data_IF_740155930190
#
_entry.id   IF_740155930190
#
_cell.length_a   1.000
_cell.length_b   1.000
_cell.length_c   1.000
_cell.angle_alpha   90.00
_cell.angle_beta   90.00
_cell.angle_gamma   90.00
#
_symmetry.space_group_name_H-M   'P 1'
#
loop_
_entity.id
_entity.type
_entity.pdbx_description
1 polymer ?
#
# COMPACT_ATOMS: atom_id res chain seq x y z
N UNK A 1 9.29 -5.51 23.92
CA UNK A 1 8.64 -6.31 23.79
C UNK A 1 8.87 -6.26 22.39
N UNK A 2 9.57 -7.58 21.85
CA UNK A 2 9.75 -7.75 20.69
C UNK A 2 8.60 -8.42 19.27
N UNK A 3 8.43 -7.97 18.01
CA UNK A 3 7.72 -8.80 17.18
C UNK A 3 8.25 -10.20 16.81
N UNK A 4 7.67 -11.20 17.06
CA UNK A 4 7.86 -12.56 16.46
C UNK A 4 7.83 -12.80 14.83
N UNK A 5 7.27 -11.84 14.31
CA UNK A 5 7.20 -11.71 12.74
C UNK A 5 7.25 -10.01 12.29
N UNK A 6 8.17 -9.16 11.43
CA UNK A 6 7.99 -8.56 11.34
C UNK A 6 8.28 -8.48 9.58
N UNK A 7 7.33 -7.87 8.84
CA UNK A 7 7.85 -8.12 7.41
C UNK A 7 6.70 -6.69 6.64
N UNK A 8 7.29 -6.02 5.52
CA UNK A 8 7.36 -5.23 4.66
C UNK A 8 5.72 -5.85 3.79
N UNK A 9 4.90 -5.33 3.54
CA UNK A 9 4.10 -5.63 2.53
C UNK A 9 3.65 -4.66 1.38
N UNK A 10 4.44 -4.70 -0.08
CA UNK A 10 4.24 -3.88 -1.15
C UNK A 10 3.14 -4.12 -2.28
N UNK A 11 2.92 -3.69 -3.10
CA UNK A 11 2.17 -3.56 -4.35
C UNK A 11 2.07 -2.66 -5.16
N UNK A 12 2.20 -2.70 -6.24
CA UNK A 12 2.78 -2.02 -7.07
C UNK A 12 1.31 -1.95 -8.68
N UNK A 13 0.91 -0.65 -9.08
CA UNK A 13 -0.14 -0.29 -9.80
C UNK A 13 0.56 -1.11 -11.35
N UNK A 14 -0.64 -1.34 -12.52
CA UNK A 14 0.03 -1.72 -13.39
C UNK A 14 0.15 -0.47 -14.80
N UNK A 15 -0.65 0.35 -14.43
CA UNK A 15 -0.19 1.41 -14.91
C UNK A 15 -0.31 2.85 -14.51
N UNK A 16 -0.14 4.11 -15.19
CA UNK A 16 -0.24 5.45 -14.61
C UNK A 16 -1.41 6.00 -14.75
N UNK A 17 -2.39 5.61 -15.01
CA UNK A 17 -3.78 6.17 -15.14
C UNK A 17 -4.42 6.37 -13.64
N UNK A 18 -4.17 4.89 -13.00
CA UNK A 18 -5.25 4.73 -11.50
C UNK A 18 -4.18 4.78 -10.26
N UNK A 19 -4.17 5.32 -9.10
CA UNK A 19 -3.28 5.31 -8.36
C UNK A 19 -4.45 4.66 -7.29
N UNK A 20 -4.74 3.18 -7.79
CA UNK A 20 -5.30 2.42 -6.91
C UNK A 20 -5.23 0.99 -6.92
N UNK A 21 -4.88 0.21 -5.55
CA UNK A 21 -4.16 -0.58 -5.42
C UNK A 21 -5.17 -1.69 -4.68
N UNK A 22 -6.58 -1.90 -4.90
CA UNK A 22 -7.41 -2.49 -4.81
C UNK A 22 -7.17 -3.43 -5.98
N UNK A 23 -7.47 -5.06 -5.39
CA UNK A 23 -7.47 -6.37 -6.34
C UNK A 23 -8.63 -6.43 -7.58
N UNK A 24 -9.70 -5.68 -7.08
CA UNK A 24 -10.99 -4.85 -7.68
C UNK A 24 -11.37 -3.71 -8.03
N UNK A 25 -11.75 -3.72 -9.84
CA UNK A 25 -11.78 -1.85 -9.90
C UNK A 25 -13.22 -2.07 -10.44
N UNK A 26 -14.14 -0.88 -10.13
CA UNK A 26 -15.52 -0.98 -10.97
C UNK A 26 -15.64 -0.37 -12.21
N UNK A 27 -15.70 -0.54 -13.44
CA UNK A 27 -16.31 0.50 -14.26
C UNK A 27 -17.08 0.96 -14.22
N UNK A 28 -17.02 1.80 -15.16
CA UNK A 28 -18.28 2.77 -15.74
C UNK A 28 -19.49 2.55 -15.69
N UNK A 29 -19.75 1.51 -16.28
CA UNK A 29 -21.03 0.56 -16.22
C UNK A 29 -21.55 -0.31 -14.67
N UNK A 30 -20.95 0.21 -13.75
CA UNK A 30 -21.47 -0.52 -12.39
C UNK A 30 -20.89 -1.83 -12.53
N UNK A 31 -20.10 -2.56 -13.47
CA UNK A 31 -19.71 -3.52 -13.31
C UNK A 31 -17.98 -3.96 -12.93
N UNK A 32 -17.52 -5.30 -12.26
CA UNK A 32 -16.48 -5.10 -11.61
C UNK A 32 -15.54 -6.14 -12.38
N UNK A 33 -14.38 -5.43 -12.37
CA UNK A 33 -13.45 -5.99 -13.45
C UNK A 33 -12.11 -6.32 -12.17
N UNK A 34 -11.21 -7.20 -12.82
CA UNK A 34 -10.14 -7.82 -11.89
C UNK A 34 -9.29 -6.51 -12.16
N UNK A 35 -8.47 -6.11 -11.30
CA UNK A 35 -7.28 -5.40 -10.85
C UNK A 35 -6.23 -5.68 -10.25
N UNK A 36 -5.00 -5.95 -11.42
CA UNK A 36 -3.94 -7.20 -10.83
C UNK A 36 -2.91 -6.75 -9.90
N UNK A 37 -3.33 -5.49 -8.88
CA UNK A 37 -2.78 -5.41 -7.88
C UNK A 37 -2.43 -5.98 -6.35
N UNK A 38 -1.75 -6.79 -6.18
CA UNK A 38 -1.41 -7.77 -5.27
C UNK A 38 -0.48 -7.35 -3.85
N UNK A 39 -0.31 -7.30 -2.89
CA UNK A 39 0.00 -7.28 -1.90
C UNK A 39 1.25 -8.49 -1.77
N UNK A 40 2.18 -8.04 -1.97
CA UNK A 40 3.22 -9.42 -1.83
C UNK A 40 4.17 -9.07 -0.34
N UNK A 41 4.62 -10.12 0.52
CA UNK A 41 5.48 -9.84 1.79
C UNK A 41 7.04 -9.58 1.11
N UNK A 42 7.60 -8.62 2.02
CA UNK A 42 8.68 -8.60 1.63
C UNK A 42 9.86 -8.15 2.85
N UNK A 43 10.95 -9.24 3.20
CA UNK A 43 11.90 -8.72 4.17
C UNK A 43 12.16 -7.46 4.81
N UNK A 44 12.13 -7.09 6.11
CA UNK A 44 12.53 -5.89 6.41
C UNK A 44 14.09 -5.74 6.24
N UNK A 45 14.84 -4.71 6.39
CA UNK A 45 16.09 -4.37 7.11
C UNK A 45 15.97 -4.29 8.76
N UNK A 46 16.47 -5.11 9.66
CA UNK A 46 16.61 -5.10 11.34
C UNK A 46 17.77 -4.03 11.19
N UNK A 47 17.55 -3.01 11.70
CA UNK A 47 18.79 -2.15 12.15
C UNK A 47 19.36 -2.10 13.61
N UNK A 48 18.20 -2.99 14.56
CA UNK A 48 18.35 -3.14 15.81
C UNK A 48 17.74 -2.47 16.56
N UNK A 49 17.75 -2.47 17.94
CA UNK A 49 16.65 -1.85 18.84
C UNK A 49 15.47 -1.32 18.36
N UNK A 50 15.07 -2.39 18.04
CA UNK A 50 13.30 -2.28 17.73
C UNK A 50 13.22 -1.38 16.24
N UNK A 51 14.18 -0.84 15.73
CA UNK A 51 14.30 0.06 14.36
C UNK A 51 13.92 -1.41 13.62
N UNK A 52 13.51 -0.80 12.01
CA UNK A 52 13.21 -1.70 10.98
C UNK A 52 12.87 -0.48 9.95
N UNK A 53 13.65 -1.00 8.71
CA UNK A 53 13.39 -0.35 7.48
C UNK A 53 13.12 -1.00 6.53
N UNK A 54 12.01 -0.13 5.74
CA UNK A 54 11.20 -0.59 4.24
C UNK A 54 11.52 0.06 3.55
N UNK A 55 12.95 0.42 2.39
CA UNK A 55 12.89 0.99 1.73
C UNK A 55 12.64 1.00 -0.12
N UNK A 56 12.20 1.28 -1.08
CA UNK A 56 12.15 0.69 -2.17
C UNK A 56 12.22 2.06 -3.20
N UNK A 57 13.20 1.83 -4.58
CA UNK A 57 12.88 2.53 -5.60
C UNK A 57 11.86 2.84 -6.05
N UNK A 58 11.53 4.05 -6.76
CA UNK A 58 10.60 4.67 -7.56
C UNK A 58 10.19 3.55 -8.69
N UNK A 59 8.98 3.04 -8.78
CA UNK A 59 8.81 2.43 -10.14
C UNK A 59 9.13 3.08 -11.09
N UNK A 60 9.08 2.41 -12.44
CA UNK A 60 9.32 2.82 -13.73
C UNK A 60 8.33 3.44 -14.28
N UNK A 61 6.83 3.15 -13.95
CA UNK A 61 5.70 3.54 -14.26
C UNK A 61 4.41 3.53 -13.15
N UNK A 62 3.19 4.04 -13.19
CA UNK A 62 2.61 3.94 -11.75
C UNK A 62 3.11 4.37 -10.80
N UNK A 63 2.97 3.73 -9.32
CA UNK A 63 2.97 3.40 -7.96
C UNK A 63 3.24 2.31 -7.35
N UNK A 64 3.89 2.74 -6.44
CA UNK A 64 4.28 1.59 -5.68
C UNK A 64 3.88 1.97 -3.99
N UNK A 65 2.75 1.39 -3.16
CA UNK A 65 2.67 1.40 -2.07
C UNK A 65 3.22 0.17 -1.43
N UNK A 66 3.33 0.81 0.17
CA UNK A 66 3.93 -0.36 1.02
C UNK A 66 3.72 0.46 2.33
N UNK A 67 3.88 -1.26 3.35
CA UNK A 67 3.69 -0.37 4.65
C UNK A 67 4.70 -1.72 5.01
N UNK A 68 4.83 -1.56 6.67
CA UNK A 68 5.53 -2.92 7.81
C UNK A 68 4.23 -3.31 8.52
N UNK A 69 4.23 -4.55 8.67
CA UNK A 69 3.09 -5.41 9.71
C UNK A 69 3.99 -5.71 10.55
N UNK A 70 4.01 -5.91 11.79
CA UNK A 70 4.66 -6.19 12.90
C UNK A 70 3.48 -7.14 13.87
N UNK A 71 4.00 -8.43 13.98
CA UNK A 71 2.95 -9.41 14.75
C UNK A 71 3.54 -9.92 15.95
N UNK A 72 2.81 -9.66 17.10
CA UNK A 72 3.59 -10.02 18.42
C UNK A 72 2.61 -11.35 19.39
N UNK A 73 3.13 -11.54 20.13
CA UNK A 73 2.46 -12.61 20.82
C UNK A 73 1.32 -12.43 21.81
N UNK A 74 0.21 -12.88 21.66
CA UNK A 74 -0.88 -12.69 22.74
C UNK A 74 -1.68 -13.86 23.10
N UNK A 75 -2.42 -13.64 24.59
CA UNK A 75 -2.69 -14.96 25.44
C UNK A 75 -3.85 -15.96 24.45
N UNK A 76 -3.77 -16.89 24.86
CA UNK A 76 -4.23 -17.99 24.58
C UNK A 76 -4.18 -18.51 22.90
N UNK A 77 -2.64 -18.07 23.06
CA UNK A 77 -2.39 -18.33 21.52
C UNK A 77 -2.69 -17.92 19.94
N UNK A 78 -2.98 -16.72 20.14
CA UNK A 78 -3.49 -15.70 19.42
C UNK A 78 -1.76 -14.50 18.91
N UNK A 79 -2.43 -13.56 17.57
CA UNK A 79 -1.55 -13.00 18.08
C UNK A 79 -2.29 -11.41 17.51
N UNK A 80 -1.58 -9.84 17.90
CA UNK A 80 -1.60 -9.10 17.63
C UNK A 80 -0.91 -8.65 16.46
N UNK A 81 -1.35 -7.91 15.85
CA UNK A 81 -0.91 -7.48 13.97
C UNK A 81 -1.16 -6.11 13.95
N UNK A 82 -0.06 -5.26 13.96
CA UNK A 82 0.00 -3.89 14.05
C UNK A 82 0.70 -3.31 12.79
N UNK A 83 0.09 -2.66 11.94
CA UNK A 83 0.93 -1.75 10.72
C UNK A 83 0.93 -0.75 10.93
N UNK A 84 2.24 -0.18 10.05
CA UNK A 84 2.37 1.16 9.95
C UNK A 84 1.79 2.26 8.75
N UNK A 85 1.17 2.95 8.60
CA UNK A 85 0.65 3.77 7.47
C UNK A 85 1.12 3.00 6.39
N UNK A 86 0.58 2.88 5.29
CA UNK A 86 0.49 2.80 3.77
C UNK A 86 1.25 3.89 3.13
N UNK A 87 2.75 4.00 3.16
CA UNK A 87 3.12 5.44 2.27
C UNK A 87 3.50 4.50 0.60
N UNK A 88 3.60 5.75 -0.25
CA UNK A 88 3.44 5.47 -1.94
C UNK A 88 4.04 6.30 -2.48
N UNK A 89 4.78 5.85 -3.50
CA UNK A 89 5.57 6.53 -4.30
C UNK A 89 6.05 5.88 -5.74
N UNK A 90 5.77 7.13 -6.94
CA UNK A 90 6.02 8.61 -6.35
C UNK A 90 5.00 9.46 -5.38
N UNK A 91 5.13 10.71 -5.02
CA UNK A 91 3.89 11.22 -4.06
C UNK A 91 2.99 12.04 -5.60
N UNK A 92 2.54 11.65 -6.79
CA UNK A 92 2.44 11.64 -7.57
C UNK A 92 0.45 11.34 -7.77
N UNK A 93 -0.47 12.43 -8.36
CA UNK A 93 -1.43 12.22 -8.55
C UNK A 93 -1.94 12.28 -9.94
N UNK A 94 -2.61 10.80 -10.81
CA UNK A 94 -2.61 11.07 -12.22
C UNK A 94 -3.52 12.09 -12.87
N UNK A 95 -4.11 13.38 -11.95
CA UNK A 95 -4.72 14.00 -11.98
C UNK A 95 -4.10 15.40 -11.50
N UNK A 96 -4.35 16.78 -12.09
CA UNK A 96 -3.62 18.09 -11.68
C UNK A 96 -4.84 18.10 -10.50
N UNK A 97 -4.26 18.83 -9.70
CA UNK A 97 -5.14 19.49 -8.40
C UNK A 97 -6.42 20.05 -8.83
N UNK A 98 -7.30 19.87 -7.85
CA UNK A 98 -8.60 20.13 -8.06
C UNK A 98 -9.12 21.20 -7.28
N UNK A 99 -9.34 22.72 -7.93
CA UNK A 99 -9.66 23.46 -7.45
C UNK A 99 -10.79 24.63 -7.96
N UNK A 100 -11.32 25.00 -7.17
CA UNK A 100 -12.84 26.10 -7.34
C UNK A 100 -14.15 25.19 -7.13
N UNK A 101 -14.80 25.74 -8.00
CA UNK A 101 -16.66 25.62 -7.71
C UNK A 101 -16.51 24.53 -8.77
N UNK A 102 -16.09 24.13 -9.45
CA UNK A 102 -16.05 23.13 -11.01
C UNK A 102 -15.54 21.54 -10.04
N UNK A 103 -14.52 21.81 -9.00
CA UNK A 103 -14.13 20.66 -8.39
C UNK A 103 -14.69 19.57 -7.93
N UNK A 104 -15.51 18.47 -8.47
CA UNK A 104 -15.53 17.56 -8.25
C UNK A 104 -15.19 16.11 -8.01
N UNK A 105 -15.44 15.17 -7.58
CA UNK A 105 -14.58 14.32 -7.68
C UNK A 105 -15.41 13.38 -8.37
N UNK A 106 -15.08 12.66 -9.22
CA UNK A 106 -15.79 11.75 -10.30
C UNK A 106 -14.79 10.48 -9.27
N UNK A 107 -15.81 9.16 -8.46
CA UNK A 107 -15.00 8.21 -8.34
C UNK A 107 -15.07 7.81 -9.49
N UNK A 108 -13.48 7.13 -9.29
CA UNK A 108 -13.20 5.82 -10.41
C UNK A 108 -13.06 4.70 -9.98
#
# INVERSE_FOLDING_TARGET
>A
MEPMIIRSFHARTPDEERRDFRFVKELPDHQYAPHPVVWLPEDVQDMGNGTYVAEFDFPPYGWLAFFIQATFPAPHGTALEFTTEVHIIPETFPFPECHGTGCKGNLV
#
